data_IF_546460147997
#
_entry.id   IF_546460147997
#
_cell.length_a   1.000
_cell.length_b   1.000
_cell.length_c   1.000
_cell.angle_alpha   90.00
_cell.angle_beta   90.00
_cell.angle_gamma   90.00
#
_symmetry.space_group_name_H-M   'P 1'
#
loop_
_entity.id
_entity.type
_entity.pdbx_description
1 polymer ?
#
# COMPACT_ATOMS: atom_id res chain seq x y z
N UNK A 1 1.60 -18.29 -28.71
CA UNK A 1 1.76 -18.51 -27.98
C UNK A 1 1.68 -18.55 -26.28
N UNK A 2 1.03 -19.82 -25.74
CA UNK A 2 0.77 -19.73 -24.63
C UNK A 2 1.40 -18.96 -23.74
N UNK A 3 1.40 -17.77 -22.91
CA UNK A 3 1.93 -16.67 -21.86
C UNK A 3 1.99 -18.09 -20.79
N UNK A 4 3.01 -18.64 -20.50
CA UNK A 4 3.16 -19.45 -19.02
C UNK A 4 2.49 -18.42 -18.14
N UNK A 5 1.26 -18.37 -17.64
CA UNK A 5 1.06 -17.49 -16.40
C UNK A 5 1.59 -17.90 -15.42
N UNK A 6 2.86 -17.22 -14.44
CA UNK A 6 3.77 -17.12 -13.84
C UNK A 6 3.63 -17.09 -12.21
N UNK A 7 2.21 -16.69 -11.89
CA UNK A 7 2.14 -16.46 -10.48
C UNK A 7 0.58 -17.20 -10.41
N UNK A 8 0.87 -18.69 -9.38
CA UNK A 8 -0.27 -19.21 -9.08
C UNK A 8 -0.42 -18.52 -7.48
N UNK A 9 -1.47 -18.84 -5.91
CA UNK A 9 -2.19 -18.61 -5.20
C UNK A 9 -1.08 -18.66 -4.37
N UNK A 10 0.17 -18.87 -4.20
CA UNK A 10 0.84 -18.19 -3.30
C UNK A 10 1.71 -16.94 -3.50
N UNK A 11 2.22 -16.68 -4.51
CA UNK A 11 2.71 -15.56 -5.50
C UNK A 11 1.67 -14.69 -5.44
N UNK A 12 0.47 -14.96 -5.50
CA UNK A 12 -0.54 -13.75 -5.46
C UNK A 12 -0.91 -13.01 -4.16
N UNK A 13 -1.28 -14.41 -3.41
CA UNK A 13 -1.25 -13.87 -1.71
C UNK A 13 0.14 -12.97 -1.51
N UNK A 14 1.39 -13.92 -1.43
CA UNK A 14 2.50 -12.89 -1.57
C UNK A 14 2.50 -11.34 -1.75
N UNK A 15 2.20 -11.35 -2.74
CA UNK A 15 2.00 -10.15 -3.69
C UNK A 15 1.15 -8.86 -2.88
N UNK A 16 -0.02 -9.70 -2.26
CA UNK A 16 -1.39 -8.53 -1.34
C UNK A 16 -0.36 -8.95 -0.19
N UNK A 17 -0.36 -9.63 0.52
CA UNK A 17 0.08 -9.46 1.63
C UNK A 17 1.77 -8.52 1.72
N UNK A 18 2.23 -9.17 0.85
CA UNK A 18 3.82 -8.46 1.21
C UNK A 18 3.99 -6.70 0.36
N UNK A 19 2.73 -6.95 0.09
CA UNK A 19 3.03 -4.70 -0.44
C UNK A 19 1.76 -4.60 0.51
N UNK A 20 1.29 -5.09 1.60
CA UNK A 20 0.70 -4.31 2.77
C UNK A 20 1.21 -3.99 3.62
N UNK A 21 1.53 -5.70 4.36
CA UNK A 21 2.79 -5.79 5.19
C UNK A 21 4.37 -4.93 4.83
N UNK A 22 4.48 -3.98 4.36
CA UNK A 22 5.75 -3.24 4.26
C UNK A 22 6.14 -2.45 5.47
N UNK A 23 6.64 -1.18 5.34
CA UNK A 23 7.45 -0.37 6.29
C UNK A 23 6.26 0.10 7.22
N UNK A 24 5.19 0.33 6.66
CA UNK A 24 4.05 0.67 7.46
C UNK A 24 3.33 0.49 8.91
N UNK A 25 3.60 -0.69 8.79
CA UNK A 25 2.82 -1.67 9.83
C UNK A 25 3.65 -1.62 10.81
N UNK A 26 5.39 -1.28 10.57
CA UNK A 26 6.25 -1.22 11.56
C UNK A 26 6.52 -0.17 11.96
N UNK A 27 6.33 0.79 11.60
CA UNK A 27 6.45 2.32 12.59
C UNK A 27 4.75 3.11 12.59
N UNK A 28 3.75 2.22 12.33
CA UNK A 28 2.75 2.72 12.96
C UNK A 28 2.60 2.45 14.41
N UNK A 29 2.95 1.77 15.27
CA UNK A 29 2.91 1.86 16.29
C UNK A 29 3.60 3.56 17.19
N UNK A 30 4.46 3.69 16.71
CA UNK A 30 5.10 5.05 17.40
C UNK A 30 4.31 6.84 16.29
N UNK A 31 3.66 6.24 15.32
CA UNK A 31 2.83 7.60 14.87
C UNK A 31 1.63 7.54 15.83
N UNK A 32 1.19 6.20 16.29
CA UNK A 32 -0.19 5.97 16.72
C UNK A 32 0.29 6.20 18.62
N UNK A 33 1.63 6.27 18.77
CA UNK A 33 2.00 6.73 20.54
C UNK A 33 0.85 7.99 20.66
N UNK A 34 1.00 8.94 19.62
CA UNK A 34 0.45 10.33 20.23
C UNK A 34 -0.87 10.59 20.76
N UNK A 35 -1.61 8.95 20.11
CA UNK A 35 -3.24 9.34 20.12
C UNK A 35 -4.03 8.12 21.31
N UNK A 36 -2.69 7.04 22.12
CA UNK A 36 -3.28 5.96 22.86
C UNK A 36 -4.09 5.12 22.64
N UNK A 37 -4.00 4.09 23.20
CA UNK A 37 -5.41 3.04 23.12
C UNK A 37 -6.97 3.56 22.15
N UNK A 38 -6.85 4.63 21.88
CA UNK A 38 -8.19 5.34 20.91
C UNK A 38 -7.68 4.82 19.86
N UNK A 39 -6.69 4.44 19.46
CA UNK A 39 -6.37 3.91 17.51
C UNK A 39 -6.17 2.53 17.55
N UNK A 40 -6.57 1.96 18.39
CA UNK A 40 -7.31 0.46 18.44
C UNK A 40 -8.62 0.56 17.50
N UNK A 41 -9.41 1.40 18.10
CA UNK A 41 -10.61 2.01 17.28
C UNK A 41 -10.94 2.19 15.94
N UNK A 42 -9.48 3.22 15.89
CA UNK A 42 -9.40 3.73 14.51
C UNK A 42 -8.63 2.48 13.33
N UNK A 43 -8.00 1.49 13.78
CA UNK A 43 -7.25 0.34 13.11
C UNK A 43 -8.74 -0.48 12.91
N UNK A 44 -9.69 -0.78 13.40
CA UNK A 44 -10.80 -1.43 13.44
C UNK A 44 -11.22 -1.22 12.79
N UNK A 45 -11.77 0.44 12.45
CA UNK A 45 -12.43 0.70 11.62
C UNK A 45 -11.71 0.79 10.03
N UNK A 46 -10.76 1.17 10.15
CA UNK A 46 -9.71 1.15 8.72
C UNK A 46 -9.84 -0.37 8.20
N UNK A 47 -9.62 -1.14 9.22
CA UNK A 47 -9.79 -3.02 8.97
C UNK A 47 -11.19 -2.70 8.40
N UNK A 48 -12.22 -2.73 8.58
CA UNK A 48 -13.40 -3.10 8.72
C UNK A 48 -13.93 -2.43 6.77
N UNK A 49 -12.70 -1.31 6.85
CA UNK A 49 -12.93 -0.43 5.37
C UNK A 49 -12.31 -1.19 4.08
N UNK A 50 -10.89 -1.64 4.98
CA UNK A 50 -10.19 -2.31 4.15
C UNK A 50 -11.17 -3.68 3.65
N UNK A 51 -11.74 -4.00 4.35
CA UNK A 51 -12.27 -5.78 4.37
C UNK A 51 -13.53 -5.14 3.11
N UNK A 52 -13.82 -4.27 3.00
CA UNK A 52 -15.10 -3.63 2.33
C UNK A 52 -14.78 -3.86 0.82
N UNK A 53 -13.51 -3.34 0.61
CA UNK A 53 -12.74 -2.96 -0.21
C UNK A 53 -12.41 -3.87 -0.65
N UNK A 54 -11.70 -4.94 -0.02
CA UNK A 54 -11.39 -6.28 -0.69
C UNK A 54 -12.37 -7.36 -0.93
N UNK A 55 -13.70 -7.36 -0.30
CA UNK A 55 -14.58 -7.57 -1.03
C UNK A 55 -15.15 -7.19 -2.81
N UNK A 56 -14.94 -5.94 -2.94
CA UNK A 56 -14.82 -5.20 -3.85
C UNK A 56 -14.22 -5.90 -5.35
N UNK A 57 -13.16 -5.77 -4.87
CA UNK A 57 -12.00 -5.94 -5.64
C UNK A 57 -12.04 -7.06 -6.12
N UNK A 58 -12.21 -8.27 -5.33
CA UNK A 58 -12.62 -9.52 -5.19
C UNK A 58 -13.86 -9.95 -5.77
N UNK A 59 -14.21 -9.27 -6.58
CA UNK A 59 -15.51 -9.35 -7.32
C UNK A 59 -15.43 -8.77 -8.72
N UNK A 60 -14.97 -7.69 -8.62
CA UNK A 60 -14.31 -7.06 -9.66
C UNK A 60 -13.11 -7.95 -10.42
N UNK A 61 -12.18 -8.09 -9.66
CA UNK A 61 -10.97 -9.32 -10.44
C UNK A 61 -11.80 -10.94 -10.89
N UNK A 62 -13.23 -10.87 -9.99
CA UNK A 62 -13.80 -12.16 -10.76
C UNK A 62 -14.46 -12.51 -11.96
N UNK A 63 -14.77 -11.11 -12.30
CA UNK A 63 -15.54 -10.81 -13.52
C UNK A 63 -14.69 -10.30 -14.49
N UNK A 64 -13.49 -9.48 -14.59
CA UNK A 64 -12.76 -8.78 -15.06
C UNK A 64 -11.25 -9.15 -15.08
N UNK A 65 -10.92 -9.85 -15.41
CA UNK A 65 -9.73 -10.80 -14.75
C UNK A 65 -8.23 -10.30 -16.40
N UNK A 66 -8.26 -9.16 -16.23
CA UNK A 66 -7.48 -8.28 -17.16
C UNK A 66 -6.59 -7.25 -16.37
N UNK A 67 -5.31 -7.37 -16.88
CA UNK A 67 -4.32 -6.43 -16.60
C UNK A 67 -4.40 -5.18 -16.14
N UNK A 68 -4.23 -4.06 -15.70
CA UNK A 68 -4.46 -2.69 -15.11
C UNK A 68 -5.45 -2.36 -13.83
N UNK A 69 -5.97 -3.56 -13.24
CA UNK A 69 -6.43 -3.85 -11.92
C UNK A 69 -7.91 -2.37 -11.94
N UNK A 70 -7.45 -1.90 -10.96
CA UNK A 70 -8.58 -0.64 -10.86
C UNK A 70 -8.74 -0.20 -12.40
N UNK A 71 -7.51 0.47 -12.83
CA UNK A 71 -8.00 0.93 -14.02
C UNK A 71 -8.96 1.12 -15.17
N UNK A 72 -9.16 -0.43 -15.56
CA UNK A 72 -9.85 -1.17 -16.14
C UNK A 72 -11.18 -0.98 -15.71
N UNK A 73 -11.25 -1.74 -14.87
CA UNK A 73 -12.67 -1.26 -13.42
C UNK A 73 -13.87 -0.04 -13.85
N UNK A 74 -12.61 1.28 -13.85
CA UNK A 74 -13.10 2.62 -13.76
C UNK A 74 -13.44 2.39 -15.14
N UNK A 75 -12.18 2.55 -15.77
CA UNK A 75 -12.47 2.69 -17.69
C UNK A 75 -13.63 2.20 -17.97
N UNK A 76 -14.53 0.96 -17.70
CA UNK A 76 -15.09 -0.03 -18.06
C UNK A 76 -16.49 0.71 -17.86
N UNK A 77 -16.68 1.13 -16.57
CA UNK A 77 -17.55 2.10 -15.75
C UNK A 77 -17.97 3.32 -16.43
N UNK A 78 -16.63 3.79 -16.34
CA UNK A 78 -17.06 5.68 -16.61
C UNK A 78 -16.01 6.17 -17.89
N UNK A 79 -15.65 5.05 -18.72
CA UNK A 79 -14.98 5.75 -19.97
C UNK A 79 -13.38 6.14 -19.80
N UNK A 80 -12.97 6.13 -20.88
CA UNK A 80 -11.36 6.77 -20.97
C UNK A 80 -11.26 7.73 -19.97
N UNK A 81 -11.54 8.56 -20.07
CA UNK A 81 -10.86 9.83 -19.07
C UNK A 81 -10.92 9.60 -17.48
N UNK A 82 -11.98 9.16 -17.31
CA UNK A 82 -12.31 8.75 -15.59
C UNK A 82 -10.95 7.33 -15.02
N UNK A 83 -10.83 6.50 -16.27
CA UNK A 83 -9.65 5.16 -16.18
C UNK A 83 -8.82 6.11 -16.07
N UNK A 84 -8.53 6.60 -17.51
CA UNK A 84 -6.66 7.75 -16.98
C UNK A 84 -6.67 8.74 -15.69
N UNK A 85 -7.64 9.03 -15.11
CA UNK A 85 -7.17 10.23 -14.86
C UNK A 85 -7.05 9.76 -12.73
N UNK A 86 -7.80 8.44 -12.67
CA UNK A 86 -7.82 7.34 -11.90
C UNK A 86 -6.17 6.90 -11.69
N UNK A 87 -6.01 6.28 -12.80
CA UNK A 87 -5.10 5.72 -12.97
C UNK A 87 -3.47 6.61 -13.08
N UNK A 88 -3.69 7.79 -13.47
CA UNK A 88 -2.47 8.55 -13.19
C UNK A 88 -2.18 9.05 -11.71
N UNK A 89 -3.29 9.44 -10.72
CA UNK A 89 -3.39 9.57 -9.73
C UNK A 89 -2.81 8.12 -8.97
N UNK A 90 -2.94 7.55 -9.06
CA UNK A 90 -2.43 6.08 -8.72
C UNK A 90 -1.09 5.43 -8.70
N UNK A 91 -0.38 6.00 -9.97
CA UNK A 91 0.67 5.49 -10.54
C UNK A 91 1.66 7.09 -9.71
N UNK A 92 1.23 8.00 -9.55
CA UNK A 92 1.70 9.24 -8.45
C UNK A 92 1.33 8.64 -7.18
N UNK A 93 0.60 7.90 -6.27
CA UNK A 93 0.77 7.44 -5.21
C UNK A 93 1.99 6.52 -5.17
N UNK A 94 1.77 5.65 -6.18
CA UNK A 94 3.02 4.12 -5.99
C UNK A 94 4.29 5.04 -6.05
N UNK A 95 4.50 5.66 -6.81
CA UNK A 95 5.87 6.26 -6.63
C UNK A 95 6.28 7.25 -5.66
N UNK A 96 5.81 8.19 -5.24
CA UNK A 96 5.41 8.37 -3.76
C UNK A 96 5.94 7.75 -2.17
N UNK A 97 4.57 6.80 -2.60
CA UNK A 97 4.94 5.40 -1.41
C UNK A 97 6.11 4.30 -1.44
N UNK A 98 6.90 4.41 -2.58
CA UNK A 98 8.33 4.29 -3.38
C UNK A 98 9.13 4.50 -2.21
N UNK A 99 9.18 6.06 -2.16
CA UNK A 99 10.20 7.12 -1.69
C UNK A 99 9.75 6.63 0.27
N UNK A 100 9.10 6.37 0.95
CA UNK A 100 8.40 6.59 2.31
C UNK A 100 8.46 5.18 2.44
N UNK A 101 8.38 3.86 1.83
CA UNK A 101 9.00 2.14 1.82
C UNK A 101 10.52 2.26 1.93
N UNK A 102 11.39 3.11 0.67
CA UNK A 102 12.76 3.21 1.19
C UNK A 102 13.76 3.68 2.17
N UNK A 103 12.73 5.18 2.49
CA UNK A 103 12.82 5.65 3.59
C UNK A 103 12.50 4.50 5.15
N UNK A 104 11.34 3.98 5.18
CA UNK A 104 11.48 3.09 6.06
C UNK A 104 12.75 1.62 6.00
N UNK A 105 12.85 1.35 5.29
CA UNK A 105 13.81 0.02 4.44
C UNK A 105 14.97 0.76 5.56
N UNK A 106 15.55 1.92 5.28
CA UNK A 106 17.02 2.43 5.62
C UNK A 106 16.85 3.10 7.51
N UNK A 107 15.21 3.41 7.95
CA UNK A 107 15.23 3.31 9.48
C UNK A 107 15.59 1.64 9.82
N UNK A 108 15.07 0.91 9.65
CA UNK A 108 14.90 -0.40 10.10
C UNK A 108 16.44 -0.84 10.16
N UNK A 109 17.07 -0.61 8.99
CA UNK A 109 18.78 -0.80 8.39
C UNK A 109 19.52 -0.27 8.98
N UNK A 110 19.40 0.78 10.34
CA UNK A 110 19.88 1.80 10.88
C UNK A 110 20.11 0.82 12.27
N UNK A 111 19.49 -0.01 12.62
CA UNK A 111 19.83 -1.45 13.74
C UNK A 111 21.04 -1.64 13.15
N UNK A 112 21.69 -2.17 12.25
CA UNK A 112 22.74 -2.50 11.57
C UNK A 112 24.17 -1.95 11.74
N UNK A 113 23.51 -0.07 10.97
CA UNK A 113 24.38 0.22 10.51
C UNK A 113 24.02 1.74 11.20
N UNK A 114 24.47 1.99 12.56
CA UNK A 114 23.76 2.99 13.14
C UNK A 114 24.01 4.54 12.41
N UNK A 115 25.30 4.62 11.88
CA UNK A 115 25.73 5.81 10.88
C UNK A 115 24.89 6.43 9.83
N UNK A 116 23.71 5.63 9.46
CA UNK A 116 22.67 5.60 8.47
C UNK A 116 21.28 6.58 9.48
N UNK A 117 21.08 6.16 10.66
CA UNK A 117 20.43 7.16 11.43
C UNK A 117 20.87 8.95 11.67
N UNK A 118 22.51 8.90 12.00
CA UNK A 118 22.96 10.20 11.96
C UNK A 118 23.40 10.85 11.06
N UNK A 119 23.32 10.27 9.54
CA UNK A 119 23.47 11.08 8.39
C UNK A 119 22.68 10.63 7.32
N UNK A 120 21.86 11.83 6.97
CA UNK A 120 20.65 11.71 5.94
C UNK A 120 21.09 11.44 4.79
N UNK A 121 22.32 11.96 4.28
CA UNK A 121 23.06 11.84 2.81
C UNK A 121 23.38 10.48 2.88
N UNK A 122 24.16 9.70 3.52
CA UNK A 122 24.19 8.35 3.20
C UNK A 122 22.76 7.34 3.18
N UNK A 123 21.81 7.49 4.66
CA UNK A 123 20.70 7.16 4.54
C UNK A 123 19.85 7.70 3.01
N UNK A 124 19.67 8.93 2.49
CA UNK A 124 19.38 8.89 0.99
C UNK A 124 19.98 7.89 0.14
N UNK A 125 21.56 8.01 -0.18
CA UNK A 125 22.11 7.06 -0.98
C UNK A 125 21.42 5.38 -0.73
N UNK A 126 21.70 4.87 0.16
CA UNK A 126 21.39 3.67 0.78
C UNK A 126 19.72 3.61 0.10
N UNK A 127 18.93 4.29 0.14
CA UNK A 127 17.59 4.46 -0.25
C UNK A 127 17.56 4.54 -1.59
N UNK A 128 18.06 5.17 -2.44
CA UNK A 128 17.91 5.12 -3.80
C UNK A 128 18.83 3.48 -4.14
N UNK A 129 19.82 3.37 -3.70
CA UNK A 129 20.54 1.79 -4.23
C UNK A 129 19.24 0.93 -4.08
N UNK A 130 18.56 0.86 -3.01
CA UNK A 130 17.46 0.04 -2.82
C UNK A 130 16.80 -0.08 -4.21
N UNK A 131 15.80 1.24 -4.04
CA UNK A 131 15.31 1.00 -5.34
C UNK A 131 15.80 0.89 -6.31
N UNK A 132 16.75 1.14 -6.95
CA UNK A 132 17.59 1.09 -8.48
C UNK A 132 17.80 -0.12 -8.17
N UNK A 133 18.21 -0.93 -7.11
CA UNK A 133 18.51 -2.52 -7.30
C UNK A 133 16.82 -3.40 -7.32
N UNK A 134 16.21 -2.38 -6.79
CA UNK A 134 14.72 -3.56 -6.98
C UNK A 134 14.62 -3.25 -8.41
N UNK A 135 14.55 -1.98 -8.92
CA UNK A 135 14.09 -1.70 -10.69
C UNK A 135 15.00 -2.77 -11.37
N UNK A 136 16.28 -2.55 -11.55
CA UNK A 136 16.78 -3.82 -11.87
C UNK A 136 16.44 -5.30 -11.90
N UNK A 137 16.03 -5.87 -10.88
CA UNK A 137 15.26 -6.89 -10.06
C UNK A 137 14.11 -7.17 -11.64
N UNK A 138 13.23 -6.24 -11.39
CA UNK A 138 12.46 -6.10 -11.81
C UNK A 138 12.13 -6.00 -13.36
N UNK A 139 13.17 -5.48 -13.87
CA UNK A 139 13.51 -5.51 -15.46
C UNK A 139 14.12 -6.87 -15.20
N UNK A 140 14.21 -8.18 -15.04
CA UNK A 140 14.52 -9.61 -15.36
C UNK A 140 13.47 -10.28 -15.52
N UNK A 141 12.20 -9.69 -15.10
CA UNK A 141 11.15 -10.78 -15.05
C UNK A 141 9.77 -10.47 -13.89
N UNK A 142 8.78 -10.94 -14.15
CA UNK A 142 7.50 -10.69 -13.46
C UNK A 142 7.66 -12.11 -12.25
N UNK A 143 8.23 -12.70 -13.11
CA UNK A 143 8.51 -14.25 -12.32
C UNK A 143 9.77 -14.22 -11.06
N UNK A 144 10.55 -13.05 -11.89
CA UNK A 144 11.64 -13.56 -10.65
C UNK A 144 11.34 -12.15 -9.37
N UNK A 145 10.22 -11.34 -9.89
CA UNK A 145 10.10 -10.25 -8.90
C UNK A 145 8.77 -11.12 -8.00
N UNK A 146 7.98 -11.89 -8.56
CA UNK A 146 7.42 -12.78 -7.55
C UNK A 146 7.60 -13.76 -6.37
N UNK A 147 8.92 -14.03 -7.35
CA UNK A 147 9.57 -15.15 -6.22
C UNK A 147 10.56 -14.08 -4.85
N UNK A 148 10.90 -13.03 -5.40
CA UNK A 148 11.73 -12.44 -4.34
C UNK A 148 10.07 -11.93 -3.26
N UNK A 149 9.35 -11.11 -4.19
CA UNK A 149 8.05 -11.06 -3.15
C UNK A 149 7.71 -12.53 -2.33
N UNK A 150 7.96 -13.55 -3.02
CA UNK A 150 7.54 -14.66 -1.88
C UNK A 150 8.17 -15.09 -0.75
N UNK A 151 9.77 -14.98 -1.44
CA UNK A 151 10.46 -15.15 -0.05
C UNK A 151 10.69 -14.16 1.14
N UNK A 152 10.47 -13.21 0.62
CA UNK A 152 10.64 -11.30 1.66
C UNK A 152 9.38 -11.91 2.58
N UNK A 153 7.73 -12.35 1.71
CA UNK A 153 6.87 -12.31 2.67
C UNK A 153 6.95 -13.51 3.48
N UNK A 154 7.64 -14.64 3.74
CA UNK A 154 8.32 -15.44 4.71
C UNK A 154 8.84 -14.96 5.37
N UNK A 155 9.62 -13.85 5.22
CA UNK A 155 11.00 -13.92 6.31
C UNK A 155 10.38 -12.41 7.23
N UNK A 156 9.35 -12.04 6.57
CA UNK A 156 8.61 -11.13 7.40
C UNK A 156 7.27 -11.31 8.06
N UNK A 157 7.16 -12.58 7.81
CA UNK A 157 5.57 -12.57 8.63
C UNK A 157 6.37 -12.90 10.20
N UNK A 158 7.61 -14.20 10.30
CA UNK A 158 7.59 -14.40 11.24
C UNK A 158 7.92 -13.91 12.32
N UNK A 159 8.86 -12.85 12.37
CA UNK A 159 9.06 -11.43 13.12
C UNK A 159 7.59 -11.02 14.08
N UNK A 160 7.00 -10.43 13.11
CA UNK A 160 5.85 -9.73 13.11
C UNK A 160 5.04 -10.81 13.88
N UNK A 161 4.80 -11.83 13.60
CA UNK A 161 3.77 -12.75 14.12
C UNK A 161 3.57 -13.11 15.27
N UNK A 162 5.14 -13.44 15.92
CA UNK A 162 6.11 -13.77 17.30
C UNK A 162 5.60 -12.41 18.10
N UNK A 163 6.12 -10.92 17.87
CA UNK A 163 5.36 -10.05 18.64
C UNK A 163 4.36 -10.00 18.78
N UNK A 164 3.21 -9.83 17.65
CA UNK A 164 2.08 -10.11 18.22
C UNK A 164 1.26 -11.09 18.77
N UNK A 165 2.07 -12.38 18.70
CA UNK A 165 1.59 -12.92 19.48
C UNK A 165 1.99 -13.50 21.04
N UNK A 166 3.32 -13.51 21.05
CA UNK A 166 4.18 -13.59 21.88
C UNK A 166 4.49 -12.51 23.32
N UNK A 167 4.58 -11.55 22.33
CA UNK A 167 4.58 -10.12 22.80
C UNK A 167 3.39 -9.69 24.07
N UNK A 168 2.35 -10.25 23.29
CA UNK A 168 0.50 -10.21 24.14
C UNK A 168 1.10 -10.17 25.76
N UNK A 169 2.03 -11.45 26.27
CA UNK A 169 2.38 -11.60 27.21
C UNK A 169 2.88 -10.41 28.02
N UNK A 170 3.78 -9.64 27.46
CA UNK A 170 4.57 -8.66 27.95
C UNK A 170 3.76 -7.22 28.24
N UNK A 171 2.45 -7.35 28.26
CA UNK A 171 1.90 -6.19 28.17
C UNK A 171 1.05 -5.63 29.37
N UNK A 172 1.31 -4.47 29.21
CA UNK A 172 0.74 -3.44 30.20
C UNK A 172 0.38 -2.72 30.04
N UNK A 173 -1.26 -2.72 30.90
CA UNK A 173 -2.53 -2.05 30.62
C UNK A 173 -2.53 -0.43 31.02
N UNK A 174 -1.43 -0.34 31.68
CA UNK A 174 -0.96 1.36 32.25
C UNK A 174 -0.92 2.23 30.92
N UNK A 175 -0.12 1.64 29.72
CA UNK A 175 0.44 2.39 28.86
C UNK A 175 -0.94 2.47 27.98
N UNK A 176 -2.14 1.81 28.03
CA UNK A 176 -3.10 2.76 27.56
C UNK A 176 -4.27 4.02 28.25
N UNK A 177 -3.35 4.35 29.42
CA UNK A 177 -3.76 5.12 29.91
C UNK A 177 -3.01 6.48 30.24
N UNK A 178 -3.99 7.46 29.96
CA UNK A 178 -5.42 7.50 29.47
C UNK A 178 -5.81 7.19 28.06
N UNK A 179 -6.85 6.73 27.71
CA UNK A 179 -7.44 5.53 26.51
C UNK A 179 -7.04 6.98 25.15
N UNK A 180 -7.59 7.64 25.65
CA UNK A 180 -7.43 9.02 24.75
C UNK A 180 -6.40 10.10 24.75
N UNK A 181 -5.29 9.95 24.02
CA UNK A 181 -3.59 10.95 24.44
C UNK A 181 -4.26 12.26 23.59
N UNK A 182 -4.93 12.09 22.57
CA UNK A 182 -4.66 13.38 21.72
C UNK A 182 -4.85 14.41 22.10
N UNK A 183 -5.86 14.61 23.28
CA UNK A 183 -6.32 15.84 23.67
C UNK A 183 -7.79 16.38 22.70
N UNK A 184 -8.07 15.48 21.58
CA UNK A 184 -9.08 15.60 21.13
C UNK A 184 -10.63 15.05 20.97
N UNK A 185 -11.14 15.31 20.82
CA UNK A 185 -12.60 14.27 20.90
C UNK A 185 -12.31 13.13 19.99
N UNK A 186 -13.10 12.20 20.84
CA UNK A 186 -12.95 10.65 20.05
C UNK A 186 -13.15 10.36 19.16
N UNK A 187 -14.00 11.25 18.44
CA UNK A 187 -14.44 11.15 17.10
C UNK A 187 -13.17 11.69 15.79
N UNK A 188 -12.78 12.76 16.29
CA UNK A 188 -11.25 13.84 15.43
C UNK A 188 -10.24 12.11 15.59
N UNK A 189 -9.94 11.97 16.72
CA UNK A 189 -9.01 11.15 17.15
C UNK A 189 -8.95 10.10 16.31
N UNK A 190 -10.14 9.21 16.32
CA UNK A 190 -10.77 7.34 15.70
C UNK A 190 -10.41 8.37 14.18
N UNK A 191 -10.68 9.13 13.64
CA UNK A 191 -10.64 9.80 12.24
C UNK A 191 -9.40 10.40 11.55
N UNK A 192 -8.10 10.44 12.49
CA UNK A 192 -6.72 10.63 12.48
C UNK A 192 -5.93 9.46 12.65
N UNK A 193 -6.23 8.25 13.47
CA UNK A 193 -6.12 7.53 13.11
C UNK A 193 -6.12 6.23 12.26
N UNK A 194 -7.54 6.18 11.50
CA UNK A 194 -8.02 5.81 10.58
C UNK A 194 -7.19 6.22 9.50
N UNK A 195 -7.00 7.24 9.44
CA UNK A 195 -6.63 7.81 8.02
C UNK A 195 -4.92 7.24 7.94
N UNK A 196 -4.02 7.41 9.24
CA UNK A 196 -2.84 6.91 9.24
C UNK A 196 -2.97 5.45 8.92
N UNK A 197 -3.47 4.62 9.40
CA UNK A 197 -3.82 2.96 9.58
C UNK A 197 -4.27 2.45 8.20
N UNK A 198 -4.42 3.12 7.29
CA UNK A 198 -5.68 3.07 6.05
C UNK A 198 -4.25 2.68 5.59
N UNK A 199 -2.46 3.61 5.46
CA UNK A 199 -1.33 3.32 4.51
C UNK A 199 -1.06 1.97 4.61
N UNK A 200 -1.53 0.94 5.78
CA UNK A 200 -0.82 -0.16 5.94
C UNK A 200 -1.59 -1.43 5.21
N UNK A 201 -2.94 -1.30 4.93
CA UNK A 201 -3.85 -1.52 3.73
C UNK A 201 -3.61 -1.07 2.36
N UNK A 202 -2.88 -0.36 1.75
CA UNK A 202 -2.40 -0.03 0.92
C UNK A 202 -1.69 -1.36 0.28
N UNK A 203 -2.50 -1.45 -1.07
CA UNK A 203 -1.58 -2.58 -2.11
C UNK A 203 -2.89 -4.12 -1.48
N UNK A 204 -3.85 -4.18 -1.21
CA UNK A 204 -5.17 -4.73 -0.94
C UNK A 204 -5.18 -5.37 -2.76
N UNK A 205 -5.20 -4.64 -3.91
CA UNK A 205 -5.88 -4.55 -4.83
C UNK A 205 -4.54 -5.08 -6.03
N UNK A 206 -3.64 -5.05 -5.43
CA UNK A 206 -2.18 -5.36 -6.01
C UNK A 206 -1.77 -6.86 -7.23
N UNK A 207 -2.98 -7.40 -6.49
CA UNK A 207 -2.79 -8.42 -7.47
C UNK A 207 -4.01 -8.64 -8.68
N UNK A 208 -4.27 -7.77 -8.44
CA UNK A 208 -5.69 -7.54 -9.54
C UNK A 208 -4.99 -6.34 -10.90
N UNK A 209 -3.61 -6.36 -10.51
CA UNK A 209 -2.95 -4.93 -11.41
C UNK A 209 -2.24 -6.23 -12.30
N UNK A 210 -1.29 -7.07 -12.34
CA UNK A 210 -0.90 -8.32 -13.02
C UNK A 210 -1.93 -9.09 -13.34
N UNK A 211 -3.06 -9.43 -13.56
CA UNK A 211 -4.29 -10.43 -13.77
C UNK A 211 -3.83 -11.51 -14.60
N UNK A 212 -3.41 -10.54 -15.59
CA UNK A 212 -2.93 -11.59 -17.31
C UNK A 212 -2.03 -12.44 -16.99
N UNK A 213 -0.93 -12.77 -16.20
CA UNK A 213 0.11 -13.23 -15.61
C UNK A 213 0.00 -14.08 -14.49
N UNK A 214 -1.16 -13.96 -14.07
CA UNK A 214 -1.87 -14.84 -12.72
C UNK A 214 -2.24 -16.17 -13.14
N UNK A 215 -2.31 -17.76 -12.67
CA UNK A 215 -2.63 -18.64 -13.05
C UNK A 215 -4.44 -18.61 -12.10
N UNK A 216 -5.20 -18.95 -13.30
CA UNK A 216 -7.02 -18.98 -12.73
C UNK A 216 -7.06 -17.49 -12.35
N UNK A 217 -7.03 -16.63 -12.48
CA UNK A 217 -6.99 -15.45 -12.08
C UNK A 217 -8.70 -14.92 -11.41
N UNK A 218 -9.78 -15.76 -11.99
CA UNK A 218 -11.13 -15.04 -11.16
C UNK A 218 -11.28 -16.32 -10.17
N UNK A 219 -10.05 -17.04 -9.50
CA UNK A 219 -10.17 -17.61 -8.35
C UNK A 219 -9.36 -17.16 -7.48
N UNK A 220 -8.05 -16.86 -7.88
CA UNK A 220 -6.64 -16.80 -7.81
C UNK A 220 -6.86 -15.16 -6.73
N UNK A 221 -6.84 -14.46 -7.87
CA UNK A 221 -7.11 -13.03 -7.11
C UNK A 221 -7.81 -12.89 -6.14
N UNK A 222 -9.24 -13.39 -6.74
CA UNK A 222 -10.33 -13.14 -4.97
C UNK A 222 -9.67 -13.50 -3.94
N UNK A 223 -9.24 -14.76 -3.94
CA UNK A 223 -8.97 -15.33 -2.87
C UNK A 223 -7.61 -14.80 -2.08
N UNK A 224 -6.45 -14.15 -2.98
CA UNK A 224 -5.52 -13.66 -2.47
C UNK A 224 -6.33 -12.45 -1.60
N UNK A 225 -7.05 -11.80 -2.65
CA UNK A 225 -7.09 -10.01 -1.86
C UNK A 225 -7.81 -10.50 -0.17
N UNK A 226 -8.75 -11.27 -0.40
CA UNK A 226 -10.10 -11.35 0.78
C UNK A 226 -8.82 -12.09 1.86
N UNK A 227 -8.46 -12.92 1.67
CA UNK A 227 -7.71 -13.80 2.78
C UNK A 227 -6.08 -12.78 3.18
N UNK A 228 -5.42 -12.52 2.48
CA UNK A 228 -4.72 -11.42 2.29
C UNK A 228 -4.84 -10.54 3.38
N UNK A 229 -5.66 -9.11 3.35
CA UNK A 229 -6.35 -8.35 3.93
C UNK A 229 -6.67 -8.48 4.99
N UNK A 230 -7.65 -10.10 5.16
CA UNK A 230 -7.95 -10.46 6.49
C UNK A 230 -7.09 -10.54 7.55
N UNK A 231 -5.92 -11.54 7.05
CA UNK A 231 -4.67 -12.06 7.77
C UNK A 231 -4.05 -10.45 8.04
N UNK A 232 -3.44 -9.79 7.18
CA UNK A 232 -2.86 -8.73 7.67
C UNK A 232 -3.59 -7.80 8.60
N UNK A 233 -5.10 -7.53 8.08
CA UNK A 233 -5.49 -6.76 9.80
C UNK A 233 -5.57 -7.79 10.53
N UNK A 234 -5.70 -8.64 11.02
CA UNK A 234 -5.23 -9.67 12.07
C UNK A 234 -4.45 -9.09 13.01
N UNK A 235 -3.16 -9.34 12.23
CA UNK A 235 -1.54 -9.16 12.92
C UNK A 235 -1.48 -7.70 13.03
N UNK A 236 -2.01 -6.69 12.53
CA UNK A 236 -1.73 -5.31 12.46
C UNK A 236 -2.44 -4.67 13.74
N UNK A 237 -3.49 -5.48 14.04
CA UNK A 237 -4.39 -4.90 15.11
C UNK A 237 -3.85 -5.58 16.77
N UNK A 238 -2.98 -7.04 16.12
CA UNK A 238 -2.48 -7.61 17.53
C UNK A 238 -0.56 -6.79 17.49
N UNK A 239 -0.53 -6.81 16.77
CA UNK A 239 0.91 -5.92 16.53
C UNK A 239 1.14 -4.92 17.32
N UNK A 240 -0.12 -3.97 16.97
CA UNK A 240 0.26 -2.77 17.38
C UNK A 240 -0.26 -2.30 18.68
N UNK A 241 -1.44 -3.45 19.09
CA UNK A 241 -1.48 -4.05 20.83
C UNK A 241 -0.60 -4.11 21.71
N UNK A 242 0.53 -5.16 20.93
CA UNK A 242 1.71 -5.97 21.56
C UNK A 242 2.42 -4.52 22.60
N UNK A 243 2.87 -3.95 20.90
CA UNK A 243 3.90 -3.05 20.71
C UNK A 243 3.83 -1.53 22.00
N UNK A 244 2.41 -1.22 21.80
CA UNK A 244 2.20 0.19 22.23
C UNK A 244 1.66 -0.62 24.01
N UNK A 245 1.50 -1.42 23.95
CA UNK A 245 1.36 -2.64 25.76
C UNK A 245 2.64 -2.95 26.28
N UNK A 246 3.69 -3.08 25.08
CA UNK A 246 5.03 -3.19 25.78
C UNK A 246 5.99 -2.30 26.04
N UNK A 247 5.82 -0.61 25.46
CA UNK A 247 6.36 0.18 25.34
C UNK A 247 5.92 1.55 25.96
N UNK A 248 6.18 2.21 26.95
CA UNK A 248 5.62 3.55 27.16
C UNK A 248 5.37 4.12 26.31
N UNK A 249 4.15 5.40 25.76
CA UNK A 249 4.12 6.03 24.92
C UNK A 249 4.97 7.20 24.63
N UNK A 250 5.36 7.22 25.50
CA UNK A 250 6.56 8.82 25.81
C UNK A 250 7.78 8.50 24.68
N UNK A 251 8.29 6.60 25.00
CA UNK A 251 9.41 6.42 24.27
C UNK A 251 8.88 5.78 23.21
N UNK A 252 7.82 5.12 22.91
CA UNK A 252 6.98 4.83 21.56
C UNK A 252 7.18 5.77 20.32
N UNK A 253 6.55 7.08 21.15
CA UNK A 253 6.82 7.88 20.05
C UNK A 253 7.81 8.64 19.37
N UNK A 254 8.94 8.64 20.00
CA UNK A 254 10.22 8.80 19.06
C UNK A 254 11.20 7.29 18.70
N UNK A 255 10.41 6.52 18.74
CA UNK A 255 11.21 5.02 18.14
C UNK A 255 11.00 5.02 16.75
N UNK A 256 12.29 4.63 16.08
CA UNK A 256 12.44 4.73 14.68
C UNK A 256 12.43 3.20 14.27
N UNK A 257 11.93 2.36 15.74
CA UNK A 257 11.91 0.82 14.87
C UNK A 257 11.10 0.23 16.09
N UNK A 258 9.94 0.17 16.09
CA UNK A 258 8.94 -0.03 17.27
C UNK A 258 8.65 -1.48 17.32
N UNK A 259 8.94 -2.22 16.69
CA UNK A 259 8.84 -3.65 17.08
C UNK A 259 10.37 -4.34 17.58
N UNK A 260 11.52 -3.61 16.96
CA UNK A 260 12.46 -4.05 16.99
C UNK A 260 13.18 -3.59 18.78
N UNK A 261 12.49 -2.44 19.14
CA UNK A 261 12.53 -1.72 20.59
C UNK A 261 11.86 -2.47 21.64
N UNK A 262 10.36 -3.29 21.05
CA UNK A 262 9.84 -4.21 21.97
C UNK A 262 10.52 -5.52 22.03
N UNK A 263 10.83 -6.08 21.18
CA UNK A 263 11.38 -7.28 21.12
C UNK A 263 12.72 -7.30 22.27
N UNK A 264 13.49 -6.00 22.00
CA UNK A 264 14.90 -5.81 22.34
C UNK A 264 14.21 -5.39 24.49
N UNK A 265 13.25 -4.89 24.28
CA UNK A 265 13.34 -4.81 25.59
C UNK A 265 12.54 -5.92 26.71
N UNK A 266 12.31 -7.15 25.85
CA UNK A 266 11.46 -8.34 25.99
C UNK A 266 12.77 -9.29 26.40
N UNK A 267 13.48 -9.55 25.04
CA UNK A 267 14.29 -10.59 24.94
C UNK A 267 15.38 -10.61 24.40
N UNK A 268 16.26 -9.11 24.99
CA UNK A 268 16.92 -8.66 24.76
C UNK A 268 17.74 -8.27 23.57
N UNK A 269 19.11 -8.42 23.14
CA UNK A 269 19.11 -7.28 21.56
C UNK A 269 19.59 -8.19 20.72
N UNK A 270 19.65 -9.39 20.95
CA UNK A 270 19.48 -10.94 19.88
C UNK A 270 18.01 -10.43 18.99
N UNK A 271 16.98 -10.37 20.09
CA UNK A 271 15.61 -10.35 19.07
C UNK A 271 15.27 -8.92 18.80
N UNK A 272 15.55 -8.25 19.62
CA UNK A 272 15.95 -6.53 18.62
C UNK A 272 16.51 -6.34 17.41
N UNK A 273 17.89 -7.15 16.68
CA UNK A 273 18.24 -7.49 15.77
C UNK A 273 17.37 -8.61 14.99
N UNK A 274 17.08 -9.52 15.28
CA UNK A 274 16.13 -10.02 14.80
C UNK A 274 14.75 -9.91 14.20
N UNK A 275 14.31 -8.73 14.75
CA UNK A 275 12.98 -8.21 14.06
C UNK A 275 13.03 -7.13 13.26
N UNK A 276 14.56 -6.20 13.52
CA UNK A 276 14.40 -5.48 12.86
C UNK A 276 15.03 -5.92 11.64
N UNK A 277 15.87 -7.30 11.31
CA UNK A 277 16.06 -7.70 9.94
C UNK A 277 14.82 -8.29 9.31
N UNK A 278 13.91 -8.51 10.03
CA UNK A 278 12.56 -9.10 9.68
C UNK A 278 12.15 -7.69 8.91
N UNK A 279 11.62 -6.61 9.79
CA UNK A 279 11.29 -5.44 9.11
C UNK A 279 12.04 -5.08 8.12
N UNK A 280 13.65 -4.64 7.58
CA UNK A 280 14.09 -4.20 6.97
C UNK A 280 13.50 -5.19 5.67
N UNK A 281 13.54 -6.78 5.59
CA UNK A 281 13.67 -7.71 4.96
C UNK A 281 11.69 -6.97 4.00
N UNK A 282 11.14 -6.66 5.03
CA UNK A 282 9.76 -6.35 5.19
C UNK A 282 9.34 -5.17 4.36
N UNK A 283 10.28 -4.28 4.46
CA UNK A 283 9.93 -2.82 3.70
C UNK A 283 10.90 -2.97 2.45
N UNK A 284 12.33 -3.64 2.21
CA UNK A 284 12.87 -4.30 0.52
C UNK A 284 11.60 -5.11 -0.04
N UNK A 285 10.97 -6.03 0.55
CA UNK A 285 10.01 -6.88 -0.30
C UNK A 285 8.83 -5.96 -0.58
N UNK A 286 8.19 -5.68 0.19
CA UNK A 286 7.09 -4.41 0.13
C UNK A 286 7.31 -3.32 -1.82
N UNK A 287 8.98 -2.84 -1.48
CA UNK A 287 9.16 -2.39 -2.01
C UNK A 287 9.60 -2.90 -3.13
N UNK A 288 9.89 -3.89 -3.67
CA UNK A 288 9.75 -4.76 -4.86
C UNK A 288 8.73 -5.38 -5.30
N UNK A 289 7.54 -5.45 -4.39
CA UNK A 289 6.22 -6.39 -5.33
C UNK A 289 5.38 -4.14 -5.70
N UNK A 290 5.55 -3.00 -5.33
CA UNK A 290 5.44 -1.61 -5.23
C UNK A 290 5.97 -0.98 -7.25
N UNK A 291 7.40 -1.56 -6.97
CA UNK A 291 8.18 -0.91 -8.13
C UNK A 291 7.22 -1.98 -9.25
N UNK A 292 7.03 -3.18 -9.18
CA UNK A 292 6.07 -3.97 -10.02
C UNK A 292 5.30 -3.09 -10.78
N UNK A 293 4.26 -3.00 -9.66
CA UNK A 293 2.74 -1.80 -9.81
C UNK A 293 3.32 -0.90 -10.65
N UNK A 294 4.14 -0.01 -10.13
CA UNK A 294 4.95 1.18 -11.03
C UNK A 294 5.23 1.19 -12.21
N UNK A 295 5.57 -0.18 -12.90
CA UNK A 295 5.49 -0.59 -14.68
C UNK A 295 4.08 -1.10 -15.19
N UNK A 296 3.27 -1.40 -14.17
CA UNK A 296 2.34 -2.44 -15.00
C UNK A 296 0.81 -1.23 -14.91
N UNK A 297 1.36 0.04 -14.13
CA UNK A 297 0.23 0.90 -14.13
C UNK A 297 0.17 1.80 -15.70
N UNK A 298 0.86 2.32 -15.92
CA UNK A 298 1.55 2.86 -16.90
C UNK A 298 1.03 1.73 -18.42
N UNK A 299 1.82 0.86 -18.25
CA UNK A 299 1.75 -0.41 -19.17
C UNK A 299 0.15 -0.51 -19.71
N UNK A 300 -0.58 -0.61 -18.55
CA UNK A 300 -1.87 -0.93 -18.46
C UNK A 300 -2.58 0.06 -19.94
N UNK A 301 -2.61 1.62 -19.53
CA UNK A 301 -3.07 2.90 -19.87
C UNK A 301 -2.20 2.81 -21.25
N UNK A 302 -1.37 2.67 -21.35
CA UNK A 302 -0.35 2.81 -22.73
C UNK A 302 -1.43 1.69 -24.05
N UNK A 303 -1.67 0.22 -23.94
CA UNK A 303 -2.44 -0.45 -23.88
C UNK A 303 -3.32 0.27 -24.68
N UNK A 304 -4.27 0.59 -23.68
CA UNK A 304 -5.78 1.81 -24.38
C UNK A 304 -5.75 2.62 -24.98
N UNK A 305 -3.94 3.10 -25.52
CA UNK A 305 -3.74 3.95 -26.59
C UNK A 305 -4.21 5.89 -25.16
N UNK A 306 -4.09 5.08 -24.15
CA UNK A 306 -4.26 6.88 -23.25
C UNK A 306 -3.04 7.52 -22.80
N UNK A 307 -1.78 6.92 -22.81
CA UNK A 307 -0.49 7.25 -22.21
C UNK A 307 0.77 7.10 -23.84
N UNK A 308 1.42 7.72 -23.37
CA UNK A 308 2.89 7.39 -24.81
C UNK A 308 3.26 6.00 -24.89
N UNK A 309 2.99 5.36 -26.24
CA UNK A 309 3.27 4.28 -26.85
C UNK A 309 4.65 3.35 -26.49
N UNK A 310 5.57 4.17 -25.83
CA UNK A 310 6.58 3.63 -25.22
C UNK A 310 6.20 3.23 -23.72
N UNK A 311 5.99 3.55 -23.09
CA UNK A 311 5.01 2.59 -21.85
C UNK A 311 4.60 1.49 -22.04
N UNK A 312 3.46 0.99 -23.30
CA UNK A 312 3.12 0.04 -23.83
C UNK A 312 3.91 -1.13 -24.35
N UNK A 313 5.53 -0.32 -24.73
CA UNK A 313 6.36 -1.89 -25.09
C UNK A 313 6.89 -2.72 -23.55
N UNK A 314 7.29 -4.08 -23.92
CA UNK A 314 7.69 -4.99 -23.51
C UNK A 314 9.32 -5.46 -23.73
N UNK A 315 9.89 -5.94 -22.92
CA UNK A 315 11.22 -5.95 -23.11
C UNK A 315 11.24 -7.33 -23.92
N UNK A 316 11.97 -8.26 -23.96
CA UNK A 316 12.37 -9.95 -23.87
C UNK A 316 11.78 -10.64 -23.37
N UNK A 317 11.93 -10.17 -22.00
CA UNK A 317 11.17 -10.51 -20.62
C UNK A 317 10.17 -10.45 -20.19
N UNK A 318 9.60 -9.92 -20.87
CA UNK A 318 8.08 -9.50 -20.58
C UNK A 318 7.75 -8.23 -19.87
N UNK A 319 8.57 -7.39 -19.52
CA UNK A 319 8.77 -6.62 -18.27
C UNK A 319 8.62 -4.99 -19.01
N UNK A 320 7.45 -4.11 -18.60
CA UNK A 320 7.75 -2.95 -18.90
C UNK A 320 8.82 -1.90 -18.69
N UNK A 321 10.05 -2.28 -19.24
CA UNK A 321 11.40 -1.47 -18.50
C UNK A 321 10.99 0.25 -18.45
N UNK A 322 10.75 0.65 -19.50
CA UNK A 322 10.46 1.90 -19.75
C UNK A 322 10.25 2.74 -18.60
N UNK A 323 8.87 1.66 -18.14
CA UNK A 323 7.61 2.13 -17.10
C UNK A 323 8.42 2.26 -15.98
N UNK A 324 9.25 1.47 -15.40
CA UNK A 324 9.84 1.09 -14.41
C UNK A 324 10.93 2.13 -14.09
N UNK A 325 11.52 2.21 -15.17
CA UNK A 325 12.90 3.13 -14.82
C UNK A 325 12.52 4.72 -14.85
N UNK A 326 11.83 5.51 -15.84
CA UNK A 326 10.80 6.54 -15.69
C UNK A 326 10.21 6.41 -13.70
N UNK A 327 9.16 5.71 -13.40
CA UNK A 327 8.68 5.96 -12.23
C UNK A 327 10.01 5.76 -11.32
N UNK A 328 10.85 4.73 -11.29
CA UNK A 328 12.43 5.40 -10.51
C UNK A 328 13.33 6.56 -10.41
N UNK A 329 13.03 7.30 -11.48
CA UNK A 329 13.54 8.71 -11.88
C UNK A 329 12.88 9.38 -11.33
N UNK A 330 11.70 9.43 -11.18
CA UNK A 330 10.11 9.98 -10.57
C UNK A 330 11.11 10.29 -8.87
N UNK A 331 11.17 8.80 -8.20
CA UNK A 331 11.25 8.29 -6.71
C UNK A 331 12.66 9.32 -6.50
N UNK A 332 13.50 9.18 -7.28
CA UNK A 332 14.99 10.06 -7.32
C UNK A 332 14.53 11.39 -6.82
N UNK A 333 14.27 12.07 -8.07
CA UNK A 333 13.64 13.45 -7.85
C UNK A 333 13.25 13.69 -6.81
N UNK A 334 12.10 12.95 -6.08
CA UNK A 334 11.06 13.57 -4.94
C UNK A 334 12.26 13.04 -3.60
N UNK A 335 12.61 12.38 -3.99
CA UNK A 335 13.85 11.94 -2.40
C UNK A 335 15.03 13.26 -2.64
N UNK A 336 15.28 13.50 -3.89
CA UNK A 336 16.38 14.91 -3.89
C UNK A 336 15.65 16.05 -3.43
N UNK A 337 14.74 16.55 -3.81
CA UNK A 337 14.09 17.54 -3.73
C UNK A 337 13.71 17.63 -2.59
N UNK A 338 13.65 16.68 -1.31
CA UNK A 338 13.47 16.38 0.01
C UNK A 338 14.71 16.75 1.22
N UNK A 339 15.85 16.31 0.50
CA UNK A 339 16.60 16.89 1.30
C UNK A 339 16.97 17.92 1.99
N UNK A 340 15.94 18.81 2.36
CA UNK A 340 16.41 20.28 3.40
C UNK A 340 15.47 19.88 4.77
N UNK A 341 14.62 18.98 4.83
CA UNK A 341 13.68 19.30 5.93
C UNK A 341 13.76 18.02 6.47
N UNK A 342 12.91 18.09 7.81
CA UNK A 342 13.26 17.03 8.95
C UNK A 342 12.56 15.51 8.45
N UNK A 343 12.90 14.53 8.29
CA UNK A 343 12.55 13.23 7.53
C UNK A 343 10.75 13.03 8.31
N UNK A 344 10.43 13.49 9.49
CA UNK A 344 9.86 12.34 10.07
C UNK A 344 8.43 13.62 9.55
N UNK A 345 8.37 14.59 9.58
CA UNK A 345 7.09 15.92 8.88
C UNK A 345 7.18 15.20 7.41
N UNK A 346 8.09 15.17 6.50
CA UNK A 346 8.15 14.98 5.23
C UNK A 346 7.66 13.72 5.09
N UNK A 347 7.56 12.89 6.05
CA UNK A 347 7.04 11.29 6.18
C UNK A 347 6.01 11.39 6.16
N UNK A 348 5.19 11.83 6.89
CA UNK A 348 3.65 12.30 6.91
C UNK A 348 2.72 13.01 6.03
N UNK A 349 4.03 14.00 5.03
CA UNK A 349 3.04 14.65 3.89
C UNK A 349 2.98 13.77 3.20
N UNK A 350 3.89 13.34 2.65
CA UNK A 350 4.21 12.39 1.50
C UNK A 350 3.60 11.24 1.24
N UNK A 351 3.32 10.65 2.72
CA UNK A 351 2.85 9.31 3.28
C UNK A 351 1.09 9.49 2.80
N UNK A 352 0.63 11.23 3.24
CA UNK A 352 -0.91 11.89 3.38
C UNK A 352 -0.97 11.69 1.63
N UNK A 353 -0.31 12.62 1.03
CA UNK A 353 -0.46 12.62 -0.13
C UNK A 353 -0.54 11.70 -1.33
N UNK A 354 0.47 10.52 -1.06
CA UNK A 354 0.03 8.89 -1.73
C UNK A 354 -1.33 8.43 -1.09
N UNK A 355 -1.67 8.63 0.22
CA UNK A 355 -2.75 7.82 0.55
C UNK A 355 -3.96 8.42 -0.05
N UNK A 356 -3.96 9.68 -0.18
CA UNK A 356 -5.33 9.82 -0.48
C UNK A 356 -5.48 10.54 -2.17
N UNK A 357 -4.02 9.94 -2.96
CA UNK A 357 -4.24 9.65 -4.13
C UNK A 357 -4.63 8.15 -4.59
N UNK A 358 -4.50 6.92 -3.62
CA UNK A 358 -5.00 5.67 -3.24
C UNK A 358 -6.57 5.98 -2.98
N UNK A 359 -6.71 6.99 -1.96
CA UNK A 359 -8.42 6.78 -1.63
C UNK A 359 -9.49 7.29 -3.25
N UNK A 360 -8.53 8.17 -4.11
CA UNK A 360 -9.74 7.99 -5.11
C UNK A 360 -9.70 7.02 -6.18
N UNK A 361 -8.70 6.29 -5.99
CA UNK A 361 -8.52 4.98 -7.21
C UNK A 361 -9.80 4.01 -5.78
N UNK A 362 -9.95 3.36 -4.65
CA UNK A 362 -11.01 3.03 -4.10
C UNK A 362 -12.63 3.76 -3.91
N UNK A 363 -12.44 4.87 -4.10
CA UNK A 363 -13.67 5.47 -4.17
C UNK A 363 -14.49 5.64 -6.00
N UNK A 364 -13.38 5.72 -6.90
CA UNK A 364 -13.76 5.33 -8.27
C UNK A 364 -14.33 3.87 -8.50
N UNK A 365 -13.56 2.81 -7.80
CA UNK A 365 -13.78 1.51 -7.75
C UNK A 365 -14.86 0.64 -7.31
N UNK A 366 -15.58 1.23 -5.95
CA UNK A 366 -16.74 0.88 -4.94
C UNK A 366 -17.77 1.53 -6.24
N UNK A 367 -17.67 2.64 -7.32
CA UNK A 367 -18.80 3.32 -7.69
C UNK A 367 -18.79 2.31 -9.14
N UNK A 368 -18.00 2.02 -9.17
CA UNK A 368 -17.63 1.12 -10.72
C UNK A 368 -18.06 -0.73 -10.87
N UNK A 369 -18.00 -1.23 -9.24
CA UNK A 369 -18.90 -2.10 -8.72
C UNK A 369 -20.17 -2.08 -8.66
N UNK A 370 -20.56 -1.06 -8.67
CA UNK A 370 -21.97 -0.65 -8.10
C UNK A 370 -22.57 -0.37 -9.42
N UNK A 371 -22.52 0.35 -10.61
CA UNK A 371 -22.76 0.57 -11.78
C UNK A 371 -22.21 -0.43 -12.77
N UNK A 372 -21.32 -1.51 -13.06
CA UNK A 372 -20.99 -2.78 -13.36
C UNK A 372 -21.88 -4.10 -12.99
N UNK A 373 -22.80 -3.82 -11.50
CA UNK A 373 -23.54 -4.80 -11.25
C UNK A 373 -25.09 -4.65 -11.37
N UNK A 374 -25.36 -3.13 -11.31
CA UNK A 374 -26.84 -2.35 -11.99
C UNK A 374 -27.11 -3.17 -13.53
N UNK A 375 -26.01 -2.53 -14.32
CA UNK A 375 -25.73 -2.64 -15.58
C UNK A 375 -25.93 -4.27 -16.22
N UNK A 376 -25.37 -5.06 -14.95
CA UNK A 376 -25.58 -6.76 -15.23
C UNK A 376 -26.41 -7.48 -14.31
N UNK A 377 -27.65 -6.87 -13.85
CA UNK A 377 -28.22 -6.93 -12.66
C UNK A 377 -28.86 -8.59 -13.25
N UNK A 378 -29.04 -8.75 -14.20
CA UNK A 378 -29.77 -9.90 -14.77
C UNK A 378 -28.83 -10.88 -14.80
N UNK A 379 -27.97 -11.13 -14.76
CA UNK A 379 -26.26 -11.97 -13.86
C UNK A 379 -26.70 -12.14 -12.53
N UNK A 380 -27.02 -10.92 -11.93
CA UNK A 380 -27.53 -11.11 -10.46
C UNK A 380 -28.69 -11.58 -9.53
N UNK A 381 -29.03 -12.95 -8.89
CA UNK A 381 -29.97 -13.11 -7.97
C UNK A 381 -30.10 -11.96 -6.90
N UNK A 382 -31.29 -11.22 -7.00
CA UNK A 382 -31.83 -10.00 -6.27
C UNK A 382 -31.12 -10.27 -4.49
N UNK A 383 -31.15 -11.01 -4.23
CA UNK A 383 -30.47 -10.65 -2.80
C UNK A 383 -28.46 -10.58 -3.13
N UNK A 384 -28.17 -11.55 -3.58
CA UNK A 384 -26.61 -11.08 -4.29
C UNK A 384 -26.73 -9.41 -4.84
N UNK A 385 -27.58 -9.17 -5.31
CA UNK A 385 -27.69 -7.70 -6.00
C UNK A 385 -27.75 -6.83 -4.73
N UNK A 386 -28.35 -7.08 -4.24
CA UNK A 386 -28.69 -6.51 -2.80
C UNK A 386 -27.49 -6.18 -2.00
N UNK A 387 -26.78 -6.87 -1.67
CA UNK A 387 -25.81 -7.40 -1.23
C UNK A 387 -24.75 -6.72 -1.43
N UNK A 388 -24.35 -6.46 -3.05
CA UNK A 388 -23.53 -5.82 -3.43
C UNK A 388 -23.49 -4.21 -3.05
N UNK A 389 -25.00 -4.40 -3.72
CA UNK A 389 -25.19 -2.37 -3.06
C UNK A 389 -24.89 -1.94 -1.98
N UNK A 390 -24.95 -2.40 -0.81
CA UNK A 390 -24.95 -2.42 0.20
C UNK A 390 -23.28 -2.70 0.62
N UNK A 391 -22.62 -3.29 0.40
CA UNK A 391 -21.12 -3.27 0.02
C UNK A 391 -20.62 -2.44 -0.65
N UNK A 392 -21.30 -1.70 -1.73
CA UNK A 392 -20.57 -0.85 -2.81
C UNK A 392 -20.59 0.78 -1.45
N UNK A 393 -21.89 0.21 -1.19
CA UNK A 393 -22.54 1.95 -0.75
C UNK A 393 -21.52 2.49 0.53
N UNK A 394 -21.50 1.48 1.46
CA UNK A 394 -20.16 1.52 3.01
C UNK A 394 -19.22 1.27 2.81
N UNK A 395 -18.33 0.49 1.68
CA UNK A 395 -16.81 0.97 1.10
C UNK A 395 -16.98 2.27 0.68
N UNK A 396 -18.15 2.85 -0.07
CA UNK A 396 -17.70 4.37 -0.51
C UNK A 396 -17.58 4.61 0.84
N UNK A 397 -18.95 4.83 1.45
CA UNK A 397 -18.73 5.97 2.76
C UNK A 397 -17.85 5.87 3.59
N UNK A 398 -17.43 4.71 3.76
CA UNK A 398 -15.57 4.54 4.37
C UNK A 398 -15.09 5.58 3.94
N UNK A 399 -14.82 5.40 2.39
CA UNK A 399 -13.15 6.02 1.33
C UNK A 399 -13.72 7.63 1.69
N UNK A 400 -14.71 8.07 1.38
CA UNK A 400 -15.45 9.35 1.92
C UNK A 400 -14.88 9.92 3.22
N UNK A 401 -14.96 8.80 4.23
CA UNK A 401 -14.81 9.28 5.87
C UNK A 401 -13.15 9.76 5.49
N UNK A 402 -12.17 8.37 5.29
CA UNK A 402 -11.21 8.43 5.50
C UNK A 402 -10.37 9.85 4.17
N UNK A 403 -10.89 9.87 3.36
CA UNK A 403 -10.71 11.60 2.51
C UNK A 403 -11.15 12.94 3.40
N UNK A 404 -11.98 13.09 3.75
CA UNK A 404 -12.25 13.84 4.92
C UNK A 404 -11.43 13.55 5.78
N UNK A 405 -10.70 12.87 6.71
CA UNK A 405 -9.91 12.48 7.68
C UNK A 405 -8.31 12.58 7.49
N UNK A 406 -8.07 12.67 5.90
CA UNK A 406 -6.79 12.78 5.41
C UNK A 406 -6.38 14.78 5.51
N UNK A 407 -7.34 15.46 5.83
CA UNK A 407 -7.11 16.94 6.08
C UNK A 407 -7.28 17.34 4.78
N UNK A 408 -7.70 19.03 4.89
CA UNK A 408 -7.83 19.96 3.55
C UNK A 408 -6.36 19.91 2.95
N UNK A 409 -5.78 20.27 3.26
CA UNK A 409 -4.09 20.53 3.04
C UNK A 409 -3.97 19.39 1.78
N UNK A 410 -3.95 17.99 2.25
CA UNK A 410 -3.87 17.11 1.34
C UNK A 410 -4.27 16.34 0.54
N UNK A 411 -5.87 17.15 0.58
CA UNK A 411 -6.84 16.91 -0.39
C UNK A 411 -7.10 18.24 -1.41
N UNK A 412 -6.44 19.16 -1.13
CA UNK A 412 -5.94 19.96 -2.13
C UNK A 412 -5.29 19.71 -3.33
N UNK A 413 -3.84 19.93 -2.47
CA UNK A 413 -2.37 19.11 -3.13
C UNK A 413 -2.47 17.59 -4.41
N UNK A 414 -3.10 16.70 -3.44
CA UNK A 414 -3.29 15.68 -4.19
C UNK A 414 -4.85 15.77 -5.57
N UNK A 415 -5.88 16.79 -5.54
CA UNK A 415 -6.48 17.62 -6.39
C UNK A 415 -5.33 17.41 -7.50
N UNK A 416 -5.08 18.67 -7.13
CA UNK A 416 -3.48 19.58 -8.17
C UNK A 416 -2.71 18.04 -8.92
N UNK A 417 -2.33 17.36 -7.92
CA UNK A 417 -1.56 16.31 -8.84
C UNK A 417 -2.46 15.59 -10.17
N UNK A 418 -3.50 15.26 -9.72
CA UNK A 418 -4.35 14.37 -10.41
C UNK A 418 -4.64 15.24 -11.78
N UNK A 419 -4.84 16.79 -11.24
CA UNK A 419 -5.22 17.33 -12.06
C UNK A 419 -3.88 17.68 -13.72
N UNK A 420 -2.82 17.49 -13.00
CA UNK A 420 -1.73 17.57 -13.72
C UNK A 420 -1.53 16.55 -15.08
N UNK A 421 -2.44 15.37 -14.79
CA UNK A 421 -2.58 14.37 -15.52
C UNK A 421 -3.43 14.77 -16.93
N UNK A 422 -4.37 15.87 -16.76
CA UNK A 422 -5.42 16.60 -17.74
C UNK A 422 -4.52 16.56 -19.14
N UNK A 423 -3.61 17.62 -18.84
CA UNK A 423 -2.34 18.20 -20.56
C UNK A 423 -2.33 17.12 -21.07
N UNK A 424 -1.58 16.15 -20.13
CA UNK A 424 -1.05 14.19 -20.73
C UNK A 424 -2.22 13.65 -22.01
N UNK A 425 -3.66 13.69 -21.09
CA UNK A 425 -4.51 13.08 -21.74
C UNK A 425 -5.11 13.80 -22.75
N UNK A 426 -5.04 15.07 -22.84
CA UNK A 426 -5.41 16.27 -23.75
C UNK A 426 -4.14 15.93 -25.11
N UNK A 427 -3.54 15.88 -24.72
CA UNK A 427 -1.91 15.58 -25.90
C UNK A 427 -1.99 14.45 -26.40
N UNK A 428 -2.24 13.09 -25.78
CA UNK A 428 -2.85 11.77 -25.94
C UNK A 428 -4.22 11.82 -26.79
N UNK A 429 -5.19 12.92 -26.27
CA UNK A 429 -6.36 12.90 -27.25
C UNK A 429 -6.38 13.38 -28.61
N UNK A 430 -5.24 14.70 -28.59
CA UNK A 430 -5.16 15.31 -29.65
C UNK A 430 -4.25 14.45 -30.88
N UNK A 431 -3.68 13.61 -30.57
CA UNK A 431 -2.32 12.69 -31.20
C UNK A 431 -3.36 11.54 -31.81
N UNK A 432 -4.30 10.94 -31.24
CA UNK A 432 -5.30 9.73 -31.37
C UNK A 432 -6.48 10.14 -32.48
N UNK A 433 -6.92 11.63 -32.58
CA UNK A 433 -7.70 12.19 -33.75
C UNK A 433 -7.01 12.00 -34.87
#
# INVERSE_FOLDING_TARGET
MSKKRGLGLWMSSALVVGNMIGSGIFLLPAALAAYGGISIIGWLFTATGAMLLALIYSRLSGFIPKTGGPYIYIRMAFGNFAGFIVAWGYWISIFIGNAAIAVGFVGYFAFFWPALASNSFLAGIVALASIWLLTWINTMGVRNAGFVQLVTTILKIVPLAVISTLGLLYFNIDNFTPFNMSGESSFSAITATGALTLWAFLGLESATIPAEDVKDPTRTIPRATVLGTLFSAVIYILGTVAVMGIIPPSALANSTAPFADAANSIWGSWAGYAVAAGAAISSFGALNGWILLSGQIPLAIARDNLFPAKFGRLSKRGTPVFGLVVSSVLVTVIMMMNYTKNLVEQFTFILLLSTLTALLLYAFSTMAELMISIKEREKFSNGRLLKTIVISVLAFLYTMWAIAGAGQEIVYWGFLLIMSGVPVYVWMQWRNA
#
